data_IF_280089948310
#
_entry.id   IF_280089948310
#
_cell.length_a   1.000
_cell.length_b   1.000
_cell.length_c   1.000
_cell.angle_alpha   90.00
_cell.angle_beta   90.00
_cell.angle_gamma   90.00
#
_symmetry.space_group_name_H-M   'P 1'
#
loop_
_entity.id
_entity.type
_entity.pdbx_description
1 polymer ?
#
# COMPACT_ATOMS: atom_id res chain seq x y z
N UNK A 1 -0.74 -15.32 5.63
CA UNK A 1 -1.53 -14.06 6.11
C UNK A 1 -2.94 -14.76 5.84
N UNK A 2 -3.91 -13.70 5.95
CA UNK A 2 -5.26 -13.86 6.23
C UNK A 2 -5.27 -13.76 4.91
N UNK A 3 -5.60 -14.32 3.41
CA UNK A 3 -6.30 -14.32 1.97
C UNK A 3 -7.21 -12.86 1.51
N UNK A 4 -8.15 -12.94 2.87
CA UNK A 4 -9.06 -11.91 2.68
C UNK A 4 -8.89 -10.94 3.02
N UNK A 5 -7.67 -10.55 3.37
CA UNK A 5 -7.04 -9.00 4.13
C UNK A 5 -6.22 -8.57 2.94
N UNK A 6 -5.33 -9.14 2.42
CA UNK A 6 -4.03 -8.77 1.57
C UNK A 6 -5.23 -8.40 -0.03
N UNK A 7 -6.65 -9.41 0.14
CA UNK A 7 -7.21 -9.23 -1.39
C UNK A 7 -7.78 -8.02 -1.23
N UNK A 8 -8.29 -7.49 0.32
CA UNK A 8 -8.57 -6.25 0.58
C UNK A 8 -7.95 -5.27 0.33
N UNK A 9 -6.31 -5.53 0.75
CA UNK A 9 -5.48 -4.07 0.82
C UNK A 9 -5.46 -3.87 -0.98
N UNK A 10 -5.47 -4.82 -1.61
CA UNK A 10 -4.30 -4.72 -2.81
C UNK A 10 -5.60 -4.23 -3.75
N UNK A 11 -7.47 -4.76 -3.41
CA UNK A 11 -8.62 -4.52 -4.02
C UNK A 11 -8.67 -2.38 -4.06
N UNK A 12 -8.27 -2.39 -2.42
CA UNK A 12 -7.91 -0.69 -2.08
C UNK A 12 -6.67 -0.30 -2.82
N UNK A 13 -5.74 -0.21 -2.66
CA UNK A 13 -4.63 0.33 -2.82
C UNK A 13 -4.83 0.19 -5.32
N UNK A 14 -5.58 -0.67 -5.76
CA UNK A 14 -5.34 -0.57 -6.67
C UNK A 14 -6.89 0.71 -7.41
N UNK A 15 -7.86 0.15 -6.63
CA UNK A 15 -9.13 1.70 -6.55
C UNK A 15 -8.72 2.98 -6.50
N UNK A 16 -7.60 2.94 -5.58
CA UNK A 16 -6.94 4.30 -5.50
C UNK A 16 -5.89 4.45 -6.66
N UNK A 17 -5.24 3.82 -7.51
CA UNK A 17 -4.44 3.48 -8.42
C UNK A 17 -4.85 4.20 -9.60
N UNK A 18 -6.26 3.58 -9.59
CA UNK A 18 -7.22 3.78 -11.23
C UNK A 18 -7.52 5.24 -10.38
N UNK A 19 -8.17 5.58 -9.28
CA UNK A 19 -8.76 7.14 -9.33
C UNK A 19 -7.44 8.04 -9.30
N UNK A 20 -6.33 8.04 -8.85
CA UNK A 20 -5.00 8.27 -9.45
C UNK A 20 -4.85 8.74 -10.72
N UNK A 21 -4.80 7.52 -11.31
CA UNK A 21 -4.51 6.93 -13.02
C UNK A 21 -5.31 7.74 -13.14
N UNK A 22 -6.79 8.06 -13.20
CA UNK A 22 -7.48 9.05 -13.97
C UNK A 22 -7.20 10.29 -13.77
N UNK A 23 -6.88 10.85 -12.75
CA UNK A 23 -6.28 12.09 -12.59
C UNK A 23 -4.83 12.56 -13.65
N UNK A 24 -4.47 11.49 -13.54
CA UNK A 24 -3.18 11.85 -14.26
C UNK A 24 -3.79 11.66 -15.76
N UNK A 25 -4.67 10.87 -15.98
CA UNK A 25 -5.20 11.18 -17.61
C UNK A 25 -6.45 12.50 -17.87
N UNK A 26 -5.88 12.95 -16.73
CA UNK A 26 -6.75 14.72 -17.10
C UNK A 26 -6.22 15.77 -16.56
N UNK A 27 -4.65 15.34 -16.57
CA UNK A 27 -3.48 16.44 -16.16
C UNK A 27 -3.92 16.73 -14.82
N UNK A 28 -4.77 16.68 -14.10
CA UNK A 28 -4.77 17.11 -12.60
C UNK A 28 -4.40 16.84 -11.30
N UNK A 29 -3.73 17.68 -10.56
CA UNK A 29 -3.23 17.22 -9.88
C UNK A 29 -3.72 15.94 -8.76
N UNK A 30 -2.64 15.74 -7.44
CA UNK A 30 -3.52 15.13 -6.18
C UNK A 30 -5.07 16.12 -5.84
N UNK A 31 -5.96 15.66 -5.36
CA UNK A 31 -7.26 16.01 -4.21
C UNK A 31 -7.07 15.30 -2.73
N UNK A 32 -7.29 15.81 -1.48
CA UNK A 32 -7.73 15.44 0.06
C UNK A 32 -8.08 14.31 -0.14
N UNK A 33 -9.24 14.41 -0.73
CA UNK A 33 -9.89 12.95 -0.89
C UNK A 33 -9.39 11.58 -1.32
N UNK A 34 -8.37 11.66 -2.11
CA UNK A 34 -7.32 10.29 -2.72
C UNK A 34 -6.26 10.51 -1.55
N UNK A 35 -5.98 11.52 -1.15
CA UNK A 35 -5.12 11.31 1.00
C UNK A 35 -5.85 10.70 1.41
N UNK A 36 -6.90 10.65 1.49
CA UNK A 36 -7.97 10.38 2.68
C UNK A 36 -7.99 8.35 2.41
N UNK A 37 -8.30 8.30 1.25
CA UNK A 37 -8.19 6.84 0.32
C UNK A 37 -7.07 6.85 0.58
N UNK A 38 -5.66 7.17 0.62
CA UNK A 38 -4.38 6.41 0.44
C UNK A 38 -4.28 6.01 2.16
N UNK A 39 -4.65 6.72 3.48
CA UNK A 39 -5.31 6.63 4.64
C UNK A 39 -5.71 5.34 4.95
N UNK A 40 -6.65 5.20 3.53
CA UNK A 40 -7.49 3.77 4.43
C UNK A 40 -6.99 2.64 3.93
N UNK A 41 -6.04 2.28 2.94
CA UNK A 41 -5.39 1.65 2.09
C UNK A 41 -4.09 1.10 3.30
N UNK A 42 -3.40 2.23 4.04
CA UNK A 42 -2.28 2.74 5.32
C UNK A 42 -2.99 1.68 6.98
N UNK A 43 -3.85 2.10 6.56
CA UNK A 43 -4.40 1.70 8.45
C UNK A 43 -5.19 -0.17 8.02
N UNK A 44 -5.90 -0.52 6.72
CA UNK A 44 -5.64 -1.80 6.00
C UNK A 44 -4.04 -2.67 6.32
N UNK A 45 -3.10 -2.02 5.70
CA UNK A 45 -1.62 -2.49 5.84
C UNK A 45 -1.58 -2.50 7.35
N UNK A 46 -1.56 -1.76 8.06
CA UNK A 46 -1.43 -1.91 9.67
C UNK A 46 -2.02 -2.56 10.19
N UNK A 47 -3.12 -2.80 10.12
CA UNK A 47 -3.66 -4.19 10.25
C UNK A 47 -3.32 -5.45 10.15
N UNK A 48 -2.94 -5.63 8.81
CA UNK A 48 -2.38 -6.38 8.02
C UNK A 48 -1.28 -7.05 9.15
N UNK A 49 -0.40 -5.91 8.78
CA UNK A 49 1.00 -6.07 9.95
C UNK A 49 0.55 -6.60 11.67
N UNK A 50 -0.25 -6.09 11.98
CA UNK A 50 -1.01 -6.64 13.11
C UNK A 50 -0.86 -7.93 13.90
N UNK A 51 -2.27 -8.33 12.41
CA UNK A 51 -2.06 -9.44 12.49
C UNK A 51 -1.30 -10.66 11.92
N UNK A 52 -0.26 -10.05 11.08
CA UNK A 52 0.89 -10.97 10.51
C UNK A 52 1.55 -11.53 12.27
N UNK A 53 1.71 -10.42 12.87
CA UNK A 53 2.61 -10.41 14.23
C UNK A 53 2.05 -11.30 15.19
N UNK A 54 0.85 -10.97 15.23
CA UNK A 54 -0.08 -12.04 16.19
C UNK A 54 0.09 -13.01 15.67
N UNK A 55 0.10 -13.71 14.38
CA UNK A 55 0.03 -14.92 13.67
C UNK A 55 1.61 -15.60 14.22
N UNK A 56 2.31 -14.81 13.73
CA UNK A 56 4.14 -15.48 14.11
C UNK A 56 4.06 -15.72 15.67
N UNK A 57 3.38 -14.86 16.69
CA UNK A 57 3.83 -15.07 18.20
C UNK A 57 3.11 -16.62 18.24
N UNK A 58 1.99 -16.68 17.57
CA UNK A 58 1.38 -17.92 17.90
C UNK A 58 2.42 -19.02 17.22
N UNK A 59 1.50 -20.10 16.34
CA UNK A 59 2.77 -21.27 15.61
C UNK A 59 2.49 -20.90 14.28
N UNK A 60 2.75 -19.87 13.55
CA UNK A 60 3.04 -19.18 12.34
C UNK A 60 4.25 -19.24 11.65
N UNK A 61 4.56 -19.85 10.52
CA UNK A 61 5.97 -19.57 10.31
C UNK A 61 6.07 -18.51 8.85
N UNK A 62 7.22 -18.50 8.58
CA UNK A 62 7.44 -17.41 7.44
C UNK A 62 8.80 -17.32 7.61
N UNK A 63 9.08 -17.78 5.85
CA UNK A 63 10.10 -18.54 5.47
C UNK A 63 11.08 -17.14 5.71
N UNK A 64 11.02 -16.12 5.41
CA UNK A 64 12.35 -15.21 5.82
C UNK A 64 11.25 -13.74 6.08
N UNK A 65 11.58 -13.97 7.54
CA UNK A 65 11.02 -13.14 8.46
C UNK A 65 11.83 -11.35 8.17
N UNK A 66 12.97 -11.36 7.91
CA UNK A 66 13.48 -10.36 7.91
C UNK A 66 12.67 -9.66 6.44
N UNK A 67 12.96 -10.14 5.17
CA UNK A 67 12.71 -9.71 4.21
C UNK A 67 10.64 -9.00 4.70
N UNK A 68 9.93 -10.07 4.90
CA UNK A 68 8.72 -9.92 5.71
C UNK A 68 8.15 -9.08 6.28
N UNK A 69 9.36 -8.32 6.86
CA UNK A 69 9.07 -7.10 7.89
C UNK A 69 9.49 -5.88 7.04
N UNK A 70 10.38 -6.40 6.00
CA UNK A 70 10.91 -5.01 5.21
C UNK A 70 10.00 -4.71 4.24
N UNK A 71 9.15 -5.69 3.79
CA UNK A 71 8.16 -5.11 2.93
C UNK A 71 6.93 -4.83 3.18
N UNK A 72 6.67 -5.32 4.67
CA UNK A 72 5.78 -4.34 5.76
C UNK A 72 6.16 -3.01 6.02
N UNK A 73 7.20 -2.85 6.44
CA UNK A 73 7.69 -1.42 6.46
C UNK A 73 8.05 -0.55 4.88
N UNK A 74 8.26 -1.11 4.03
CA UNK A 74 8.35 -0.23 2.79
C UNK A 74 6.58 0.06 2.38
N UNK A 75 5.62 -0.80 2.26
CA UNK A 75 4.45 -0.90 2.21
C UNK A 75 3.61 0.64 3.14
N UNK A 76 4.54 0.54 4.20
CA UNK A 76 3.85 1.71 5.38
C UNK A 76 4.41 3.00 4.83
N UNK A 77 5.22 3.15 4.15
CA UNK A 77 6.27 4.31 4.27
C UNK A 77 6.00 5.03 2.80
N UNK A 78 5.89 3.86 1.81
CA UNK A 78 5.33 4.42 0.23
C UNK A 78 4.38 5.46 -0.11
N UNK A 79 2.95 5.17 0.61
CA UNK A 79 2.33 6.01 0.41
C UNK A 79 2.02 7.69 1.43
N UNK A 80 2.26 7.49 2.63
CA UNK A 80 3.12 8.46 3.48
C UNK A 80 3.96 9.71 2.57
N UNK A 81 5.14 8.87 1.84
CA UNK A 81 6.06 9.73 1.05
C UNK A 81 5.03 10.03 -0.14
N UNK A 82 4.53 9.85 -0.78
CA UNK A 82 3.60 9.91 -1.86
C UNK A 82 2.64 11.66 -0.92
N UNK A 83 2.29 11.28 -0.20
CA UNK A 83 1.00 12.28 0.16
C UNK A 83 2.13 13.47 0.74
N UNK A 84 3.63 13.47 1.06
CA UNK A 84 4.08 14.53 1.43
C UNK A 84 4.83 15.24 0.21
N UNK A 85 4.97 14.19 -1.37
CA UNK A 85 5.47 14.78 -2.22
C UNK A 85 4.04 15.65 -3.29
N UNK A 86 2.71 15.04 -2.72
CA UNK A 86 1.71 15.44 -3.40
C UNK A 86 1.12 17.12 -2.25
N UNK A 87 1.82 17.05 -1.25
CA UNK A 87 1.84 18.71 -0.70
C UNK A 87 2.90 19.00 -1.02
N UNK A 88 3.79 18.88 -1.18
CA UNK A 88 4.89 19.77 -1.92
C UNK A 88 5.02 20.07 -3.55
N UNK A 89 4.37 19.01 -4.09
CA UNK A 89 3.83 19.59 -5.64
C UNK A 89 2.58 19.45 -6.14
N UNK A 90 2.58 20.64 -6.52
CA UNK A 90 0.64 21.03 -6.78
C UNK A 90 0.18 20.84 -8.06
N UNK A 91 1.08 19.62 -9.14
CA UNK A 91 0.90 19.64 -10.66
C UNK A 91 0.75 17.96 -10.69
N UNK A 92 0.15 18.07 -12.01
CA UNK A 92 -0.19 16.56 -12.51
C UNK A 92 0.76 15.41 -12.09
N UNK A 93 2.14 15.64 -11.47
CA UNK A 93 3.18 14.96 -11.45
C UNK A 93 3.06 14.47 -9.74
N UNK A 94 1.95 14.76 -8.91
CA UNK A 94 1.39 14.83 -7.31
C UNK A 94 0.39 13.26 -7.87
N UNK A 95 -0.21 13.06 -8.92
CA UNK A 95 -1.00 11.87 -8.72
C UNK A 95 -0.31 10.89 -9.76
N UNK A 96 1.08 11.17 -10.52
CA UNK A 96 1.57 9.94 -10.86
C UNK A 96 2.46 9.62 -9.63
N UNK A 97 2.61 10.29 -9.06
CA UNK A 97 3.03 9.83 -7.69
C UNK A 97 2.51 9.21 -7.20
N UNK A 98 1.55 9.22 -6.56
CA UNK A 98 0.31 8.44 -5.82
C UNK A 98 0.12 7.70 -6.93
N UNK A 99 -0.38 7.32 -8.59
CA UNK A 99 -0.50 6.42 -8.58
C UNK A 99 0.73 5.29 -8.71
N UNK A 100 1.69 5.63 -8.70
CA UNK A 100 3.28 4.50 -8.43
C UNK A 100 2.95 3.84 -7.33
N UNK A 101 3.28 4.90 -6.29
CA UNK A 101 2.92 4.42 -4.64
C UNK A 101 2.08 3.23 -4.41
N UNK A 102 0.46 3.02 -5.09
CA UNK A 102 -0.73 2.81 -5.14
C UNK A 102 -0.41 1.43 -5.64
N UNK A 103 0.22 1.38 -7.07
CA UNK A 103 0.48 0.38 -7.48
C UNK A 103 1.86 -0.40 -6.56
N UNK A 104 2.69 0.08 -6.42
CA UNK A 104 3.94 -0.48 -5.52
C UNK A 104 3.39 -1.17 -4.18
N UNK A 105 2.67 -0.43 -3.21
CA UNK A 105 1.82 -1.06 -2.60
C UNK A 105 0.98 -2.59 -2.80
N UNK A 106 0.11 -2.42 -3.90
CA UNK A 106 -0.42 -3.46 -4.36
C UNK A 106 0.32 -4.90 -4.82
N UNK A 107 1.50 -4.05 -5.15
CA UNK A 107 2.21 -5.74 -5.55
C UNK A 107 3.68 -5.93 -4.84
N UNK A 108 3.90 -5.24 -3.59
CA UNK A 108 4.47 -6.01 -2.11
C UNK A 108 3.43 -6.65 -1.77
N UNK A 109 2.12 -6.80 -1.75
CA UNK A 109 1.23 -7.21 -1.29
C UNK A 109 1.53 -9.00 -1.56
N UNK A 110 1.15 -8.84 -3.56
CA UNK A 110 1.58 -9.79 -3.82
C UNK A 110 2.78 -10.62 -3.48
N UNK A 111 3.92 -9.77 -3.07
CA UNK A 111 4.95 -10.17 -2.79
C UNK A 111 5.20 -10.81 -1.68
N UNK A 112 4.58 -10.25 -0.36
CA UNK A 112 4.68 -10.40 0.89
C UNK A 112 3.42 -12.33 0.78
N UNK A 113 2.50 -12.21 0.08
CA UNK A 113 2.17 -13.93 0.38
C UNK A 113 2.63 -14.29 -0.35
N UNK A 114 4.07 -14.16 -1.24
CA UNK A 114 4.70 -15.57 -1.62
C UNK A 114 6.04 -15.34 -0.68
N UNK A 115 6.06 -14.31 0.02
CA UNK A 115 7.35 -14.57 0.87
C UNK A 115 6.35 -15.68 2.41
N UNK A 116 5.38 -15.41 2.91
CA UNK A 116 4.41 -15.92 3.67
C UNK A 116 3.74 -17.51 2.86
N UNK A 117 4.00 -17.78 2.08
CA UNK A 117 3.68 -19.17 1.56
C UNK A 117 5.10 -20.25 1.65
N UNK A 118 6.15 -19.45 1.65
CA UNK A 118 7.23 -20.50 0.94
C UNK A 118 7.61 -20.30 -0.36
#
# INVERSE_FOLDING_TARGET
MTVPLTVLVVAASLALAAWAGWFVYRDRPVILRQLWGASVVEALVVVEAVVAGVLLAGSATVDSPGLFWGYVAASLLILPFAAAVAFAERTRWSSVVLLLAAVTVAFLQLRMTQVWAG
#
